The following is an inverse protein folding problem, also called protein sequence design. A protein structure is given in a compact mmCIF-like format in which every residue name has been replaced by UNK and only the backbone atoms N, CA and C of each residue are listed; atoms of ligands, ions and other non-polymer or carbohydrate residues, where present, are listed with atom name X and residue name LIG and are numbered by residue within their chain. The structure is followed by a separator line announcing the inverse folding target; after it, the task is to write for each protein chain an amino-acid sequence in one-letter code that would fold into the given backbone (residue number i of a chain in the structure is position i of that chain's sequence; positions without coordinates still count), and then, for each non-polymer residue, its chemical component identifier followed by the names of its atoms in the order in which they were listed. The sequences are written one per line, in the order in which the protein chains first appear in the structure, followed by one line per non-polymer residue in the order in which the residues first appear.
data_IF_939855218266
#
_entry.id   IF_939855218266
#
_cell.length_a   1.000
_cell.length_b   1.000
_cell.length_c   1.000
_cell.angle_alpha   90.00
_cell.angle_beta   90.00
_cell.angle_gamma   90.00
#
_symmetry.space_group_name_H-M   'P 1'
#
loop_
_entity.id
_entity.type
_entity.pdbx_description
1 polymer ?
#
# COMPACT_ATOMS: atom_id res chain seq x y z
N UNK A 1 9.28 35.90 -5.26
CA UNK A 1 8.60 34.98 -6.54
C UNK A 1 8.49 33.33 -5.80
N UNK A 2 7.44 32.95 -5.81
CA UNK A 2 6.75 31.83 -5.01
C UNK A 2 7.29 30.77 -6.41
N UNK A 3 8.25 29.50 -6.05
CA UNK A 3 8.26 28.51 -6.77
C UNK A 3 7.15 27.82 -6.91
N UNK A 4 6.72 27.55 -8.42
CA UNK A 4 5.18 26.48 -8.33
C UNK A 4 5.45 25.42 -7.83
N UNK A 5 4.34 25.33 -7.07
CA UNK A 5 4.58 23.84 -6.05
C UNK A 5 4.29 22.89 -7.18
N UNK A 6 5.76 22.43 -7.12
CA UNK A 6 5.13 20.67 -8.05
C UNK A 6 4.62 20.16 -7.32
N UNK A 7 3.35 19.69 -8.30
CA UNK A 7 2.15 18.33 -7.62
C UNK A 7 2.92 17.15 -7.99
N UNK A 8 2.93 16.59 -7.17
CA UNK A 8 3.90 15.26 -6.86
C UNK A 8 3.29 14.34 -8.44
N UNK A 9 3.96 13.70 -8.83
CA UNK A 9 4.52 12.60 -9.81
C UNK A 9 3.07 11.78 -9.41
N UNK A 10 2.18 11.20 -10.18
CA UNK A 10 1.66 9.97 -9.66
C UNK A 10 3.08 8.86 -9.31
N UNK A 11 2.41 7.54 -8.24
CA UNK A 11 3.21 6.78 -8.05
C UNK A 11 2.41 5.67 -7.17
N UNK A 12 2.83 4.00 -7.57
CA UNK A 12 2.82 3.05 -7.25
C UNK A 12 4.04 2.94 -6.32
N UNK A 13 3.35 2.36 -4.76
CA UNK A 13 4.65 1.79 -3.82
C UNK A 13 4.19 0.39 -3.27
N UNK A 14 5.19 -0.34 -3.17
CA UNK A 14 5.40 -1.86 -2.98
C UNK A 14 5.63 -1.55 -1.24
N UNK A 15 4.57 -2.34 -0.57
CA UNK A 15 4.97 -2.28 0.62
C UNK A 15 4.79 -3.81 1.69
N UNK A 16 5.66 -3.88 2.13
CA UNK A 16 6.26 -5.55 2.86
C UNK A 16 5.38 -5.52 3.83
N UNK A 17 4.14 -6.63 4.31
CA UNK A 17 2.74 -7.09 4.74
C UNK A 17 3.09 -8.32 5.33
N UNK A 18 2.70 -8.42 6.35
CA UNK A 18 3.05 -10.11 7.24
C UNK A 18 1.40 -10.50 6.69
N UNK A 19 0.94 -11.97 6.75
CA UNK A 19 -0.07 -12.39 6.51
C UNK A 19 -1.30 -11.91 7.51
N UNK A 20 -1.20 -11.93 8.68
CA UNK A 20 -2.19 -11.38 9.73
C UNK A 20 -2.95 -10.03 9.28
N UNK A 21 -1.99 -9.14 8.97
CA UNK A 21 -2.50 -7.49 8.51
C UNK A 21 -2.70 -7.65 7.43
N UNK A 22 -2.55 -8.07 5.95
CA UNK A 22 -3.07 -8.71 5.01
C UNK A 22 -4.34 -9.42 5.02
N UNK A 23 -4.62 -10.15 5.69
CA UNK A 23 -5.94 -11.27 5.72
C UNK A 23 -6.70 -9.96 6.52
N UNK A 24 -6.89 -9.34 7.56
CA UNK A 24 -7.49 -8.03 7.72
C UNK A 24 -7.60 -6.66 6.53
N UNK A 25 -6.90 -6.89 5.61
CA UNK A 25 -7.05 -6.10 4.83
C UNK A 25 -8.37 -6.84 3.63
N UNK A 26 -7.49 -7.98 3.44
CA UNK A 26 -8.59 -8.82 2.43
C UNK A 26 -9.94 -8.86 2.77
N UNK A 27 -10.22 -9.03 4.12
CA UNK A 27 -11.60 -8.84 4.86
C UNK A 27 -12.12 -7.86 5.09
N UNK A 28 -11.07 -6.68 4.35
CA UNK A 28 -11.91 -5.63 4.79
C UNK A 28 -12.30 -4.97 6.21
N UNK A 29 -11.28 -5.55 7.03
CA UNK A 29 -11.56 -4.78 8.63
C UNK A 29 -10.72 -3.99 8.70
N UNK A 30 -9.36 -3.90 7.62
CA UNK A 30 -8.43 -2.66 7.97
C UNK A 30 -8.72 -2.04 6.54
N UNK A 31 -9.12 -0.77 6.67
CA UNK A 31 -9.53 0.02 5.92
C UNK A 31 -8.58 1.24 5.47
N UNK A 32 -7.95 1.42 6.58
CA UNK A 32 -6.32 2.00 6.38
C UNK A 32 -4.98 1.88 6.64
N UNK A 33 -4.26 1.99 5.95
CA UNK A 33 -3.19 1.40 5.84
C UNK A 33 -2.05 3.24 6.71
N UNK A 34 -1.62 2.96 7.99
CA UNK A 34 -0.79 3.93 8.80
C UNK A 34 0.50 3.96 8.14
N UNK A 35 0.95 4.66 7.88
CA UNK A 35 2.70 5.17 7.63
C UNK A 35 3.27 6.14 8.65
N UNK A 36 4.45 6.54 9.01
CA UNK A 36 4.95 6.95 9.50
C UNK A 36 6.09 8.12 8.60
N UNK A 37 5.74 8.13 7.11
CA UNK A 37 6.37 9.19 6.05
C UNK A 37 4.65 9.12 4.85
N UNK A 38 5.09 10.16 4.74
CA UNK A 38 4.39 10.41 3.17
C UNK A 38 4.81 9.94 2.20
N UNK A 39 3.81 9.19 1.00
CA UNK A 39 3.83 8.78 -0.20
C UNK A 39 3.30 9.95 -1.06
N UNK A 40 3.58 10.97 -1.26
CA UNK A 40 2.83 11.78 -1.94
C UNK A 40 2.66 11.49 -3.54
N UNK A 41 1.62 11.87 -3.88
CA UNK A 41 1.32 11.33 -5.33
C UNK A 41 0.61 9.85 -5.40
N UNK A 42 0.58 9.18 -4.48
CA UNK A 42 0.35 7.40 -4.13
C UNK A 42 -1.17 7.10 -5.10
N UNK A 43 -0.67 6.08 -6.16
CA UNK A 43 -1.99 5.66 -6.21
C UNK A 43 -2.43 4.68 -6.28
N UNK A 44 -1.60 3.77 -5.70
CA UNK A 44 -1.83 2.36 -5.93
C UNK A 44 -0.62 1.23 -4.94
N UNK A 45 -1.07 0.95 -3.82
CA UNK A 45 -0.40 -0.10 -2.92
C UNK A 45 -0.16 -1.22 -3.43
N UNK A 46 0.89 -2.17 -3.64
CA UNK A 46 1.00 -3.05 -3.82
C UNK A 46 2.09 -4.10 -2.75
N UNK A 47 1.29 -4.78 -2.31
CA UNK A 47 1.36 -5.46 -1.00
C UNK A 47 2.35 -6.82 -1.28
N UNK A 48 3.72 -6.72 -0.99
CA UNK A 48 4.78 -7.70 -0.84
C UNK A 48 4.27 -8.82 0.66
N UNK A 49 3.51 -10.26 0.72
CA UNK A 49 3.50 -10.92 1.70
C UNK A 49 5.19 -11.51 2.01
N UNK A 50 5.61 -11.01 2.98
CA UNK A 50 6.59 -11.87 3.56
C UNK A 50 6.67 -13.16 3.66
N UNK A 51 7.50 -13.93 4.10
CA UNK A 51 7.35 -15.64 4.00
C UNK A 51 6.19 -15.84 5.05
N UNK A 52 5.61 -16.89 4.62
CA UNK A 52 6.00 -17.83 3.55
C UNK A 52 5.96 -17.65 2.31
N UNK A 53 4.91 -16.80 1.77
CA UNK A 53 4.49 -16.12 0.30
C UNK A 53 5.92 -15.53 -0.36
N UNK A 54 6.59 -14.62 0.28
CA UNK A 54 7.35 -14.09 -0.75
C UNK A 54 7.26 -13.19 -1.57
N UNK A 55 5.98 -12.86 -2.47
CA UNK A 55 5.65 -12.43 -3.59
C UNK A 55 4.54 -11.11 -3.28
N UNK A 56 4.56 -10.87 -4.08
CA UNK A 56 3.62 -9.37 -3.96
C UNK A 56 1.98 -10.18 -4.82
N UNK A 57 1.10 -9.98 -3.91
CA UNK A 57 -0.29 -11.00 -3.96
C UNK A 57 -1.54 -9.52 -4.43
N UNK A 58 -1.66 -8.68 -3.54
CA UNK A 58 -1.98 -7.74 -4.40
C UNK A 58 -1.53 -5.81 -4.59
N UNK A 59 -2.63 -6.17 -5.16
CA UNK A 59 -2.96 -4.11 -5.72
C UNK A 59 -4.14 -3.81 -5.27
N UNK A 60 -3.54 -2.49 -4.56
CA UNK A 60 -4.86 -1.70 -3.56
C UNK A 60 -5.15 -0.29 -3.80
N UNK A 61 -5.97 0.41 -4.67
CA UNK A 61 -6.21 1.43 -4.93
C UNK A 61 -6.38 2.46 -3.52
N UNK A 62 -5.23 3.84 -3.41
CA UNK A 62 -5.09 4.26 -2.53
C UNK A 62 -5.28 5.71 -2.54
N UNK A 63 -6.19 6.57 -1.81
CA UNK A 63 -5.86 7.54 -1.93
C UNK A 63 -4.77 8.41 -1.24
N UNK A 64 -4.40 9.89 -1.46
CA UNK A 64 -3.95 10.51 -0.62
C UNK A 64 -3.49 10.25 0.94
N UNK A 65 -3.16 10.61 1.81
CA UNK A 65 -2.83 10.26 3.03
C UNK A 65 -4.05 11.77 3.87
N UNK A 66 -4.69 11.07 4.62
CA UNK A 66 -5.18 11.86 5.89
C UNK A 66 -4.28 11.91 6.72
N UNK A 67 -3.98 13.12 7.27
CA UNK A 67 -2.95 13.30 8.47
C UNK A 67 -4.09 13.49 9.50
N UNK A 68 -3.33 13.15 10.98
CA UNK A 68 -3.86 13.64 12.08
C UNK A 68 -3.36 14.97 13.09
N UNK A 69 -2.95 15.75 12.01
CA UNK A 69 -2.61 17.50 12.25
C UNK A 69 -3.33 17.73 13.05
N UNK A 70 -3.18 19.07 14.45
CA UNK A 70 -4.04 19.80 15.06
C UNK A 70 -4.71 20.18 13.25
N UNK A 71 -6.11 20.32 13.86
CA UNK A 71 -7.08 20.90 12.69
C UNK A 71 -8.11 20.21 11.37
N UNK A 72 -7.09 19.07 11.23
CA UNK A 72 -7.33 17.65 10.26
C UNK A 72 -8.71 17.12 11.35
N UNK A 73 -9.93 16.84 10.05
CA UNK A 73 -10.81 16.02 10.42
C UNK A 73 -10.50 14.35 10.78
N UNK A 74 -11.01 14.00 11.72
CA UNK A 74 -10.76 12.38 12.33
C UNK A 74 -11.22 11.73 10.72
N UNK A 75 -10.83 10.31 11.15
CA UNK A 75 -11.22 9.36 10.03
C UNK A 75 -12.89 8.80 10.16
N UNK A 76 -13.26 8.37 9.53
CA UNK A 76 -13.92 7.50 9.46
C UNK A 76 -14.06 6.37 10.42
N UNK A 77 -14.91 6.04 11.57
CA UNK A 77 -14.42 4.79 12.57
C UNK A 77 -15.52 3.50 11.85
N UNK A 78 -14.70 3.25 10.70
CA UNK A 78 -15.04 1.87 9.54
C UNK A 78 -14.08 1.00 9.57
N UNK A 79 -13.37 1.02 10.53
CA UNK A 79 -11.93 -0.12 10.01
C UNK A 79 -10.91 -0.61 11.86
N UNK A 80 -10.22 -1.10 11.41
CA UNK A 80 -9.15 -1.83 13.12
C UNK A 80 -8.25 -0.53 12.91
N UNK A 81 -8.10 0.26 13.99
CA UNK A 81 -6.83 0.94 14.31
C UNK A 81 -7.27 2.45 14.02
N UNK A 82 -8.48 2.94 13.53
CA UNK A 82 -8.97 3.82 13.40
C UNK A 82 -9.30 4.70 14.39
N UNK A 83 -9.42 4.70 15.67
CA UNK A 83 -9.89 4.56 16.76
C UNK A 83 -8.90 5.22 17.65
N UNK A 84 -7.75 4.55 17.91
CA UNK A 84 -6.60 4.58 17.89
C UNK A 84 -5.53 5.47 17.13
N UNK A 85 -5.72 5.83 16.52
CA UNK A 85 -5.28 6.60 15.23
C UNK A 85 -5.70 8.24 15.82
N UNK A 86 -7.48 8.35 15.52
CA UNK A 86 -7.95 9.45 15.92
C UNK A 86 -7.63 10.06 17.60
N UNK A 87 -7.90 8.79 18.46
CA UNK A 87 -7.66 9.36 19.88
C UNK A 87 -5.78 9.76 19.69
N UNK A 88 -4.57 9.69 19.22
CA UNK A 88 -3.03 9.83 19.20
C UNK A 88 -3.07 8.64 20.32
N UNK A 89 -2.81 7.76 19.98
CA UNK A 89 -2.80 6.61 21.19
C UNK A 89 -1.19 6.74 20.41
N UNK A 90 -0.73 6.08 21.73
CA UNK A 90 0.71 6.06 21.92
C UNK A 90 1.29 5.02 20.68
N UNK A 91 0.57 4.11 20.22
CA UNK A 91 1.18 2.86 20.10
C UNK A 91 1.18 3.11 18.55
N UNK A 92 0.37 4.29 18.00
CA UNK A 92 0.82 5.68 16.84
C UNK A 92 1.61 6.49 16.73
N UNK A 93 2.75 6.64 18.13
CA UNK A 93 3.47 7.57 17.86
C UNK A 93 4.10 7.67 16.52
N UNK A 94 4.12 8.85 16.16
CA UNK A 94 5.10 9.22 14.23
C UNK A 94 4.42 8.86 13.46
N UNK A 95 2.97 7.53 13.54
CA UNK A 95 2.14 7.51 12.59
C UNK A 95 1.55 8.15 11.50
N UNK A 96 1.50 9.77 11.64
CA UNK A 96 0.62 10.88 11.12
C UNK A 96 0.23 10.72 9.78
N UNK A 97 0.03 9.21 8.52
CA UNK A 97 -0.15 9.37 7.20
C UNK A 97 -0.95 8.03 7.13
N UNK A 98 -2.25 8.53 7.08
CA UNK A 98 -3.25 7.10 6.76
C UNK A 98 -3.94 7.35 5.51
N UNK A 99 -3.43 6.46 4.56
CA UNK A 99 -3.92 5.80 3.20
C UNK A 99 -5.19 5.26 3.06
N UNK A 100 -6.44 5.53 2.98
CA UNK A 100 -7.43 4.63 2.35
C UNK A 100 -7.13 3.72 1.14
N UNK A 101 -7.40 2.55 2.00
CA UNK A 101 -7.39 1.39 0.95
C UNK A 101 -8.87 1.40 0.37
N UNK A 102 -9.08 1.60 -0.53
CA UNK A 102 -10.26 1.38 -1.66
C UNK A 102 -11.32 0.15 -2.33
N UNK A 103 -10.16 -0.38 -2.77
CA UNK A 103 -10.84 -1.96 -2.93
C UNK A 103 -9.43 -2.43 -3.10
N UNK A 104 -9.46 -4.18 -2.73
CA UNK A 104 -8.57 -5.29 -3.01
C UNK A 104 -8.44 -5.66 -4.33
N UNK A 105 -7.20 -5.43 -5.01
CA UNK A 105 -7.17 -7.05 -6.07
C UNK A 105 -6.05 -7.89 -5.78
N UNK A 106 -6.59 -9.31 -5.94
CA UNK A 106 -5.87 -10.12 -6.16
C UNK A 106 -4.76 -10.17 -7.37
N UNK A 107 -3.89 -10.60 -7.57
CA UNK A 107 -2.79 -10.58 -8.76
C UNK A 107 -3.03 -11.78 -9.41
N UNK A 108 -3.02 -11.88 -10.59
CA UNK A 108 -3.09 -12.93 -11.40
C UNK A 108 -1.92 -13.18 -12.22
N UNK A 109 -0.82 -13.57 -11.08
CA UNK A 109 0.38 -13.93 -12.19
C UNK A 109 0.38 -15.65 -12.17
N UNK A 110 1.45 -15.59 -12.94
CA UNK A 110 2.01 -17.39 -13.51
C UNK A 110 1.86 -18.00 -11.89
N UNK A 111 1.44 -19.54 -12.30
CA UNK A 111 1.57 -20.34 -10.84
C UNK A 111 0.27 -19.55 -10.03
N UNK A 112 -0.58 -19.04 -9.81
CA UNK A 112 -1.41 -18.17 -9.20
C UNK A 112 -0.55 -17.93 -7.55
N UNK A 113 0.44 -17.72 -7.50
CA UNK A 113 1.61 -17.40 -6.21
C UNK A 113 1.58 -15.82 -6.08
N UNK A 114 0.88 -15.17 -6.87
CA UNK A 114 1.50 -13.69 -7.42
C UNK A 114 2.75 -13.35 -7.85
N UNK A 115 3.15 -12.21 -7.83
CA UNK A 115 4.67 -11.94 -8.07
C UNK A 115 6.18 -12.00 -7.61
N UNK A 116 6.05 -12.95 -7.64
CA UNK A 116 7.10 -14.13 -6.63
C UNK A 116 8.42 -13.27 -6.81
N UNK A 117 9.61 -13.33 -5.91
CA UNK A 117 10.83 -12.42 -5.72
C UNK A 117 11.27 -12.90 -6.58
N UNK A 118 11.77 -14.16 -7.23
CA UNK A 118 12.54 -14.54 -8.50
C UNK A 118 11.99 -13.88 -9.60
N UNK A 119 10.65 -13.38 -9.91
CA UNK A 119 9.92 -12.72 -10.99
C UNK A 119 10.03 -11.13 -11.18
N UNK A 120 10.14 -10.66 -9.65
CA UNK A 120 10.90 -9.24 -9.25
C UNK A 120 12.21 -9.21 -9.48
N UNK A 121 13.39 -10.35 -9.46
CA UNK A 121 14.59 -9.76 -9.27
C UNK A 121 14.89 -10.03 -11.24
N UNK A 122 14.37 -11.31 -11.97
CA UNK A 122 14.78 -11.54 -12.51
C UNK A 122 14.38 -11.14 -13.97
N UNK A 123 12.93 -10.16 -13.75
CA UNK A 123 12.25 -9.83 -14.99
C UNK A 123 12.27 -8.27 -14.72
N UNK A 124 12.11 -8.06 -13.60
CA UNK A 124 11.98 -6.51 -13.60
C UNK A 124 13.25 -5.87 -12.72
N UNK A 125 14.19 -6.72 -12.85
CA UNK A 125 15.64 -5.90 -12.13
C UNK A 125 15.79 -5.49 -10.41
N UNK A 126 14.91 -6.27 -9.96
CA UNK A 126 14.86 -5.72 -8.24
C UNK A 126 15.61 -6.66 -7.48
N UNK A 127 16.57 -5.56 -6.89
CA UNK A 127 17.78 -6.07 -6.37
C UNK A 127 17.98 -7.00 -4.78
N UNK A 128 16.67 -6.15 -4.28
CA UNK A 128 16.30 -6.67 -3.29
C UNK A 128 15.14 -6.94 -2.56
N UNK A 129 14.56 -7.96 -2.08
CA UNK A 129 13.12 -8.20 -1.81
C UNK A 129 13.00 -6.78 -0.78
N UNK A 130 11.25 -6.57 -1.17
CA UNK A 130 11.10 -5.44 -0.16
C UNK A 130 11.23 -5.84 1.06
N UNK A 131 11.39 -4.45 1.94
CA UNK A 131 11.31 -5.13 3.07
C UNK A 131 11.29 -3.61 3.89
N UNK A 132 10.20 -2.53 2.99
CA UNK A 132 9.89 -1.10 3.54
C UNK A 132 8.74 -0.23 2.16
N UNK A 133 9.28 0.38 2.19
CA UNK A 133 8.74 0.95 1.41
C UNK A 133 9.59 1.55 0.09
N UNK A 134 9.09 0.92 -1.48
CA UNK A 134 10.05 0.77 -2.53
C UNK A 134 8.95 1.46 -3.85
N UNK A 135 9.60 1.92 -4.90
CA UNK A 135 8.62 2.05 -6.11
C UNK A 135 8.00 0.92 -6.96
N UNK A 136 7.39 0.78 -7.62
CA UNK A 136 6.88 -0.36 -8.49
C UNK A 136 7.93 0.11 -9.69
N UNK A 137 8.24 -0.17 -10.16
CA UNK A 137 9.20 -0.14 -11.64
C UNK A 137 7.97 -0.17 -12.36
N UNK A 138 8.02 0.34 -13.39
CA UNK A 138 7.21 0.87 -14.48
C UNK A 138 6.73 -0.46 -15.30
N UNK A 139 8.00 -1.37 -15.50
CA UNK A 139 7.47 -2.79 -16.11
C UNK A 139 6.60 -3.62 -15.67
N UNK A 140 6.76 -3.43 -13.70
CA UNK A 140 5.44 -3.71 -13.19
C UNK A 140 4.50 -3.87 -13.39
N UNK A 141 4.11 -2.31 -13.42
CA UNK A 141 2.34 -1.68 -13.65
C UNK A 141 2.25 -1.81 -15.03
N UNK A 142 2.76 -1.83 -16.44
CA UNK A 142 2.77 -2.56 -17.54
C UNK A 142 2.33 -4.00 -17.68
N UNK A 143 2.78 -4.64 -16.77
CA UNK A 143 2.58 -6.22 -17.09
C UNK A 143 1.50 -6.61 -16.03
N UNK A 144 1.21 -6.06 -14.74
CA UNK A 144 0.22 -6.67 -14.22
C UNK A 144 -1.05 -4.95 -13.68
N UNK A 145 -1.57 -5.08 -15.09
CA UNK A 145 -2.28 -4.26 -14.67
C UNK A 145 -3.72 -4.40 -14.08
N UNK A 146 -3.85 -3.34 -13.27
CA UNK A 146 -5.21 -3.47 -12.07
C UNK A 146 -6.15 -3.95 -12.64
N UNK A 147 -6.91 -3.45 -13.90
CA UNK A 147 -7.62 -4.10 -14.99
C UNK A 147 -7.54 -5.01 -15.06
N UNK A 148 -6.70 -6.05 -15.15
CA UNK A 148 -6.31 -7.41 -15.41
C UNK A 148 -6.60 -8.31 -14.64
N UNK A 149 -6.80 -7.81 -12.96
CA UNK A 149 -6.71 -8.17 -11.83
C UNK A 149 -7.95 -8.88 -11.13
N UNK A 150 -7.86 -9.33 -10.41
CA UNK A 150 -9.40 -10.23 -9.71
C UNK A 150 -9.70 -8.94 -8.63
N UNK A 151 -10.54 -8.29 -8.79
CA UNK A 151 -11.30 -7.63 -7.52
C UNK A 151 -12.00 -8.57 -6.30
N UNK A 152 -11.55 -8.28 -5.04
CA UNK A 152 -12.33 -9.26 -4.12
C UNK A 152 -12.58 -8.52 -2.78
N UNK A 153 -12.29 -7.01 -3.11
CA UNK A 153 -12.88 -6.77 -2.31
C UNK A 153 -12.92 -5.03 -2.90
#
# INVERSE_FOLDING_TARGET
MSSPSKTPKPSDMILAMNDPYMEQIIDGVKTYEFRKYNMAGIQRIWFYRTAPHSAITHICPANEAVTRSPGDQPLPEDGLGIKEYNEKDADYEGYDFAYRINAVYEINAEGGQGITWSMMRDEHGMKIAPRGRVRVPESMIEQYRLEDQKKVL
#
